data_IF_842208671783
#
_entry.id   IF_842208671783
#
_cell.length_a   1.000
_cell.length_b   1.000
_cell.length_c   1.000
_cell.angle_alpha   90.00
_cell.angle_beta   90.00
_cell.angle_gamma   90.00
#
_symmetry.space_group_name_H-M   'P 1'
#
loop_
_entity.id
_entity.type
_entity.pdbx_description
1 polymer ?
#
# COMPACT_ATOMS: atom_id res chain seq x y z
N UNK A 1 15.19 -42.78 18.20
CA UNK A 1 14.57 -42.38 17.22
C UNK A 1 14.67 -40.84 18.13
N UNK A 2 15.84 -39.96 17.87
CA UNK A 2 16.07 -38.13 18.25
C UNK A 2 14.79 -37.35 17.76
N UNK A 3 13.90 -37.08 18.70
CA UNK A 3 13.29 -35.99 17.91
C UNK A 3 14.24 -35.09 17.86
N UNK A 4 14.01 -34.40 16.72
CA UNK A 4 14.14 -33.24 16.12
C UNK A 4 13.85 -32.46 16.44
N UNK A 5 13.49 -31.31 17.12
CA UNK A 5 12.90 -30.29 17.44
C UNK A 5 12.50 -29.66 16.25
N UNK A 6 11.74 -29.41 15.29
CA UNK A 6 11.53 -28.69 14.29
C UNK A 6 11.64 -26.85 14.52
N UNK A 7 12.62 -26.20 14.26
CA UNK A 7 12.97 -25.11 14.63
C UNK A 7 12.05 -24.79 13.68
N UNK A 8 10.82 -23.94 14.29
CA UNK A 8 10.10 -23.23 13.45
C UNK A 8 10.09 -21.51 13.09
N UNK A 9 10.70 -21.13 11.82
CA UNK A 9 11.24 -19.88 11.75
C UNK A 9 11.11 -19.82 10.17
N UNK A 10 10.22 -18.24 9.65
CA UNK A 10 10.40 -17.58 8.65
C UNK A 10 11.97 -17.36 8.10
N UNK A 11 12.31 -17.69 7.61
CA UNK A 11 13.82 -17.12 6.82
C UNK A 11 13.03 -15.63 6.29
N UNK A 12 13.91 -14.52 5.65
CA UNK A 12 13.75 -13.36 5.32
C UNK A 12 12.63 -13.25 3.85
N UNK A 13 13.20 -14.00 2.76
CA UNK A 13 12.19 -14.37 1.70
C UNK A 13 11.24 -15.23 1.75
N UNK A 14 10.75 -15.82 2.82
CA UNK A 14 9.45 -16.34 3.20
C UNK A 14 8.76 -15.24 3.70
N UNK A 15 9.76 -14.16 4.79
CA UNK A 15 8.66 -13.28 5.43
C UNK A 15 8.14 -11.98 4.32
N UNK A 16 8.41 -11.96 3.26
CA UNK A 16 8.35 -11.09 1.94
C UNK A 16 7.32 -11.72 1.45
N UNK A 17 7.62 -12.80 1.01
CA UNK A 17 6.80 -13.40 0.24
C UNK A 17 4.90 -13.05 0.84
N UNK A 18 4.99 -13.86 2.26
CA UNK A 18 3.65 -14.27 2.65
C UNK A 18 3.24 -12.26 2.91
N UNK A 19 4.11 -11.52 3.24
CA UNK A 19 4.09 -10.13 3.69
C UNK A 19 3.15 -9.67 1.92
N UNK A 20 3.61 -9.64 1.04
CA UNK A 20 3.27 -9.07 -0.09
C UNK A 20 2.04 -10.26 -0.82
N UNK A 21 2.06 -11.15 -0.21
CA UNK A 21 0.27 -12.19 -0.81
C UNK A 21 -0.15 -11.83 0.15
N UNK A 22 -0.28 -11.50 1.39
CA UNK A 22 -1.39 -10.56 2.29
C UNK A 22 -1.53 -9.69 1.69
N UNK A 23 -0.48 -8.62 2.15
CA UNK A 23 -1.29 -7.12 1.01
C UNK A 23 -2.03 -7.08 -0.10
N UNK A 24 -1.59 -7.70 -1.39
CA UNK A 24 -2.25 -8.29 -2.29
C UNK A 24 -3.87 -8.60 -2.00
N UNK A 25 -4.00 -9.79 -0.89
CA UNK A 25 -5.49 -10.17 -0.84
C UNK A 25 -6.10 -9.06 0.16
N UNK A 26 -5.57 -8.30 0.66
CA UNK A 26 -6.00 -7.32 1.72
C UNK A 26 -6.72 -6.12 0.75
N UNK A 27 -6.03 -5.71 -0.15
CA UNK A 27 -6.55 -4.84 -1.04
C UNK A 27 -7.28 -5.12 -1.95
N UNK A 28 -7.25 -6.62 -2.42
CA UNK A 28 -8.02 -7.14 -3.47
C UNK A 28 -9.65 -7.43 -2.66
N UNK A 29 -9.76 -7.45 -1.11
CA UNK A 29 -10.90 -7.69 -0.49
C UNK A 29 -11.75 -6.29 -0.10
N UNK A 30 -10.76 -5.18 -0.06
CA UNK A 30 -11.51 -3.95 0.08
C UNK A 30 -11.70 -3.62 -1.05
N UNK A 31 -11.20 -3.96 -2.08
CA UNK A 31 -11.48 -2.87 -3.55
C UNK A 31 -12.91 -3.81 -3.68
N UNK A 32 -13.25 -5.23 -3.50
CA UNK A 32 -14.34 -6.35 -3.64
C UNK A 32 -15.66 -5.47 -2.31
N UNK A 33 -15.11 -5.31 -1.52
CA UNK A 33 -16.29 -4.50 -0.36
C UNK A 33 -17.20 -3.31 -0.94
N UNK A 34 -16.07 -2.50 -1.63
CA UNK A 34 -16.50 -0.91 -1.93
C UNK A 34 -17.08 -0.95 -3.09
N UNK A 35 -16.93 -1.96 -4.26
CA UNK A 35 -17.82 -2.58 -5.24
C UNK A 35 -19.06 -3.05 -4.92
N UNK A 36 -19.03 -3.77 -4.04
CA UNK A 36 -19.86 -4.15 -3.45
C UNK A 36 -21.34 -3.78 -3.00
N UNK A 37 -20.68 -2.52 -2.14
CA UNK A 37 -21.68 -1.96 -0.93
C UNK A 37 -21.61 -0.44 -1.23
N UNK A 38 -20.50 0.18 -2.16
CA UNK A 38 -20.69 1.10 -2.15
C UNK A 38 -20.52 2.11 -3.76
N UNK A 39 -21.89 2.80 -4.47
CA UNK A 39 -22.41 2.77 -5.49
C UNK A 39 -21.33 3.76 -5.70
N UNK A 40 -19.98 4.23 -5.49
CA UNK A 40 -19.34 4.97 -6.32
C UNK A 40 -18.33 4.18 -6.82
N UNK A 41 -17.86 3.10 -6.56
CA UNK A 41 -17.22 2.29 -6.65
C UNK A 41 -17.48 1.08 -7.85
N UNK A 42 -17.04 1.13 -9.06
CA UNK A 42 -17.77 -0.41 -9.68
C UNK A 42 -16.39 -1.18 -10.17
N UNK A 43 -16.40 -2.17 -10.74
CA UNK A 43 -15.74 -3.18 -10.95
C UNK A 43 -16.03 -3.90 -11.74
N UNK A 44 -16.00 -4.22 -13.22
CA UNK A 44 -16.27 -5.06 -13.80
C UNK A 44 -16.13 -6.43 -13.32
N UNK A 45 -15.84 -7.34 -12.85
CA UNK A 45 -15.45 -8.54 -12.65
C UNK A 45 -14.27 -8.73 -11.25
N UNK A 46 -14.19 -9.66 -10.63
CA UNK A 46 -13.45 -10.37 -9.86
C UNK A 46 -11.38 -9.69 -10.44
N UNK A 47 -11.97 -10.94 -11.67
CA UNK A 47 -10.20 -10.40 -12.54
C UNK A 47 -9.49 -9.16 -12.64
N UNK A 48 -10.56 -8.36 -13.21
CA UNK A 48 -10.22 -6.87 -12.88
C UNK A 48 -9.67 -6.21 -11.33
N UNK A 49 -11.26 -6.34 -10.56
CA UNK A 49 -10.64 -6.26 -9.40
C UNK A 49 -9.18 -7.06 -8.66
N UNK A 50 -8.54 -7.62 -9.19
CA UNK A 50 -7.59 -8.29 -8.68
C UNK A 50 -6.05 -7.28 -9.54
N UNK A 51 -6.10 -7.22 -10.55
CA UNK A 51 -5.10 -6.37 -11.53
C UNK A 51 -5.22 -4.85 -10.99
N UNK A 52 -6.53 -4.48 -10.34
CA UNK A 52 -6.11 -3.58 -9.85
C UNK A 52 -5.59 -3.31 -8.66
N UNK A 53 -5.87 -4.04 -7.31
CA UNK A 53 -5.25 -4.79 -6.04
C UNK A 53 -3.63 -4.66 -6.34
N UNK A 54 -3.04 -5.40 -7.71
CA UNK A 54 -1.98 -5.89 -8.03
C UNK A 54 -1.28 -4.23 -8.08
N UNK A 55 -2.14 -3.73 -9.20
CA UNK A 55 -1.52 -2.43 -9.91
C UNK A 55 -1.10 -1.59 -8.57
N UNK A 56 -2.35 -1.07 -7.40
CA UNK A 56 -2.45 0.10 -6.29
C UNK A 56 -0.92 -0.65 -5.34
N UNK A 57 -0.94 -1.86 -5.08
CA UNK A 57 0.17 -2.11 -4.48
C UNK A 57 1.82 -1.90 -4.90
N UNK A 58 1.59 -2.10 -6.16
CA UNK A 58 2.77 -1.54 -6.92
C UNK A 58 3.00 0.31 -6.58
N UNK A 59 1.64 0.74 -6.90
CA UNK A 59 2.33 2.28 -7.64
C UNK A 59 2.54 2.66 -5.61
N UNK A 60 2.03 2.41 -4.21
CA UNK A 60 2.08 2.64 -3.36
C UNK A 60 3.45 2.37 -2.63
N UNK A 61 4.05 1.23 -3.41
CA UNK A 61 5.32 0.96 -2.64
C UNK A 61 6.57 1.98 -3.75
N UNK A 62 6.05 2.29 -5.07
CA UNK A 62 6.95 3.12 -5.80
C UNK A 62 7.08 4.70 -5.38
N UNK A 63 5.59 5.24 -4.83
CA UNK A 63 5.07 6.27 -3.83
C UNK A 63 6.29 6.57 -2.92
N UNK A 64 5.76 5.58 -2.21
CA UNK A 64 7.09 5.48 -1.10
C UNK A 64 8.57 5.44 -1.17
N UNK A 65 8.71 4.72 -1.86
CA UNK A 65 10.15 4.33 -2.45
C UNK A 65 10.67 6.33 -3.31
N UNK A 66 9.78 6.80 -3.98
CA UNK A 66 10.02 7.96 -3.91
C UNK A 66 10.26 9.17 -3.12
N UNK A 67 9.58 8.79 -2.23
CA UNK A 67 9.24 9.98 -0.78
C UNK A 67 10.30 9.84 -0.54
N UNK A 68 11.30 8.61 0.02
CA UNK A 68 12.40 8.17 0.67
C UNK A 68 13.57 8.81 -0.25
N UNK A 69 13.96 8.42 -1.19
CA UNK A 69 14.66 8.72 -2.21
C UNK A 69 14.82 10.85 -2.03
N UNK A 70 13.64 10.87 -1.74
CA UNK A 70 13.78 12.84 -1.95
C UNK A 70 14.02 13.30 -0.50
N UNK A 71 13.39 12.53 0.67
CA UNK A 71 13.73 12.78 1.87
C UNK A 71 15.32 13.08 1.97
N UNK A 72 15.74 11.62 1.77
CA UNK A 72 17.45 11.95 2.00
C UNK A 72 17.85 12.79 0.85
N UNK A 73 17.75 13.02 -0.32
CA UNK A 73 18.12 13.75 -0.87
C UNK A 73 18.54 15.29 -0.36
N UNK A 74 17.34 15.55 0.06
CA UNK A 74 17.05 17.17 0.99
C UNK A 74 18.12 16.89 2.60
N UNK A 75 17.88 16.15 2.97
CA UNK A 75 18.55 15.74 4.37
C UNK A 75 20.01 15.75 4.29
N UNK A 76 20.32 15.31 3.33
CA UNK A 76 21.79 15.42 3.01
C UNK A 76 22.78 16.86 2.96
N UNK A 77 21.68 17.71 2.31
CA UNK A 77 22.41 19.44 2.47
C UNK A 77 22.05 19.98 3.68
N UNK A 78 22.99 21.15 3.97
CA UNK A 78 23.22 21.31 5.04
C UNK A 78 22.22 22.82 4.90
N UNK A 79 21.81 23.51 5.95
CA UNK A 79 20.58 24.89 5.90
C UNK A 79 19.81 24.68 6.20
N UNK A 80 18.55 25.69 6.37
CA UNK A 80 17.20 25.67 6.75
C UNK A 80 16.58 25.10 5.28
N UNK A 81 16.58 26.11 4.36
CA UNK A 81 16.16 25.93 2.86
C UNK A 81 15.67 24.56 2.58
N UNK A 82 16.58 22.80 2.85
CA UNK A 82 15.95 22.08 2.36
C UNK A 82 15.30 21.25 2.97
N UNK A 83 15.13 21.62 4.43
CA UNK A 83 14.16 21.16 5.31
C UNK A 83 12.65 22.26 5.07
N UNK A 84 12.40 23.11 4.34
CA UNK A 84 11.18 22.99 3.38
C UNK A 84 11.00 22.64 2.61
N UNK A 85 12.06 22.12 1.64
CA UNK A 85 11.58 21.69 0.35
C UNK A 85 11.40 20.28 0.37
N UNK A 86 12.00 19.98 1.59
CA UNK A 86 11.72 18.30 1.94
C UNK A 86 10.30 18.02 2.19
N UNK A 87 9.52 19.55 3.55
CA UNK A 87 8.42 19.33 3.84
C UNK A 87 7.65 19.19 2.61
N UNK A 88 7.85 20.34 1.51
CA UNK A 88 7.16 20.57 0.46
C UNK A 88 6.70 19.32 -0.37
N UNK A 89 7.96 18.58 -0.66
CA UNK A 89 8.17 17.77 -1.48
C UNK A 89 7.66 16.63 -1.29
N UNK A 90 7.56 16.20 0.13
CA UNK A 90 6.80 15.39 0.99
C UNK A 90 5.41 15.49 0.71
N UNK A 91 4.86 16.92 0.70
CA UNK A 91 3.30 16.60 0.73
C UNK A 91 2.96 16.65 -0.71
N UNK A 92 4.03 17.03 -1.25
CA UNK A 92 3.36 17.11 -3.00
C UNK A 92 3.39 15.37 -3.77
N UNK A 93 4.22 14.80 -3.30
CA UNK A 93 4.13 13.15 -3.18
C UNK A 93 3.50 12.38 -2.45
N UNK A 94 3.03 12.60 -1.64
CA UNK A 94 2.11 12.53 -0.46
C UNK A 94 0.47 12.37 -1.06
N UNK A 95 0.12 13.69 -1.72
CA UNK A 95 -1.37 13.78 -2.55
C UNK A 95 -0.77 13.66 -3.79
N UNK A 96 0.19 14.20 -4.14
CA UNK A 96 0.21 13.84 -5.80
C UNK A 96 0.48 12.84 -6.22
N UNK A 97 0.38 11.81 -5.56
CA UNK A 97 0.90 9.94 -5.80
C UNK A 97 -0.31 9.84 -6.09
N UNK A 98 -1.65 10.57 -5.23
CA UNK A 98 -3.19 9.37 -5.46
C UNK A 98 -3.69 9.76 -6.72
N UNK A 99 -3.06 10.88 -7.07
CA UNK A 99 -3.68 11.45 -8.72
C UNK A 99 -3.06 10.86 -9.96
N UNK A 100 -1.80 10.43 -9.61
CA UNK A 100 -1.23 9.43 -10.19
C UNK A 100 -1.57 8.25 -10.23
N UNK A 101 -1.90 8.00 -9.12
CA UNK A 101 -2.76 6.18 -8.67
C UNK A 101 -4.03 6.37 -9.62
N UNK A 102 -5.02 7.71 -9.51
CA UNK A 102 -6.18 7.31 -10.35
C UNK A 102 -6.37 7.51 -11.69
N UNK A 103 -5.30 8.20 -11.98
CA UNK A 103 -4.91 8.30 -13.32
C UNK A 103 -4.32 6.88 -14.05
N UNK A 104 -3.41 5.93 -13.45
CA UNK A 104 -2.93 5.40 -13.91
C UNK A 104 -4.21 3.86 -13.53
N UNK A 105 -4.99 3.79 -12.91
CA UNK A 105 -6.48 3.36 -13.29
C UNK A 105 -7.03 3.16 -14.15
N UNK A 106 -7.22 4.90 -14.86
CA UNK A 106 -7.86 5.41 -15.76
C UNK A 106 -7.17 4.91 -17.01
N UNK A 107 -5.90 4.95 -16.96
CA UNK A 107 -5.13 4.40 -18.50
C UNK A 107 -5.11 2.72 -18.86
N UNK A 108 -5.18 2.23 -17.61
CA UNK A 108 -5.14 1.05 -17.58
C UNK A 108 -6.52 -0.14 -17.78
N UNK A 109 -7.50 0.43 -16.89
CA UNK A 109 -8.83 0.04 -17.03
C UNK A 109 -9.91 0.80 -17.72
N UNK A 110 -9.95 2.05 -18.05
CA UNK A 110 -10.98 2.68 -18.01
C UNK A 110 -11.94 2.59 -17.32
N UNK A 111 -13.09 1.97 -17.78
CA UNK A 111 -14.29 2.23 -17.48
C UNK A 111 -14.44 0.42 -17.14
N UNK A 112 -13.69 0.01 -17.16
CA UNK A 112 -13.34 -1.41 -16.66
C UNK A 112 -13.20 -1.49 -14.43
N UNK A 113 -12.84 -0.26 -13.86
CA UNK A 113 -12.85 0.27 -12.54
C UNK A 113 -13.26 1.83 -12.58
N UNK A 114 -14.36 2.11 -12.15
CA UNK A 114 -14.89 3.08 -12.16
C UNK A 114 -15.13 3.97 -10.89
N UNK A 115 -14.84 5.14 -10.53
CA UNK A 115 -14.81 5.65 -9.26
C UNK A 115 -15.87 7.04 -10.02
N UNK A 116 -17.48 6.61 -9.28
CA UNK A 116 -17.82 8.20 -9.19
C UNK A 116 -17.85 8.39 -8.04
N UNK A 117 -18.84 9.51 -8.02
CA UNK A 117 -19.65 10.83 -7.02
C UNK A 117 -18.76 12.18 -7.14
N UNK A 118 -18.93 12.43 -5.74
CA UNK A 118 -18.26 14.07 -5.58
C UNK A 118 -16.81 14.02 -6.24
N UNK A 119 -16.37 15.55 -7.00
CA UNK A 119 -15.27 15.70 -7.16
C UNK A 119 -14.89 14.46 -8.30
N UNK A 120 -15.77 13.95 -9.36
CA UNK A 120 -15.42 13.20 -10.48
C UNK A 120 -14.71 11.43 -10.17
N UNK A 121 -15.38 11.40 -8.78
CA UNK A 121 -14.42 9.88 -8.20
C UNK A 121 -13.57 10.18 -7.19
N UNK A 122 -12.63 11.28 -6.97
CA UNK A 122 -11.71 11.53 -6.37
C UNK A 122 -12.07 11.40 -4.73
N UNK A 123 -13.17 11.81 -4.34
CA UNK A 123 -13.65 11.37 -3.38
C UNK A 123 -13.19 9.75 -2.86
N UNK A 124 -14.56 9.20 -3.69
CA UNK A 124 -13.96 7.65 -3.15
C UNK A 124 -12.93 7.02 -3.59
N UNK A 125 -12.18 7.12 -4.77
CA UNK A 125 -10.42 6.61 -4.56
C UNK A 125 -9.91 6.37 -3.17
N UNK A 126 -9.90 8.11 -2.60
CA UNK A 126 -9.07 8.31 -1.67
C UNK A 126 -9.85 7.65 -0.58
N UNK A 127 -11.29 7.36 -0.19
CA UNK A 127 -12.00 6.39 0.29
C UNK A 127 -11.30 5.04 0.28
N UNK A 128 -11.54 4.94 -0.58
CA UNK A 128 -10.74 3.09 -0.87
C UNK A 128 -9.00 3.67 -0.88
N UNK A 129 -8.28 3.87 -1.38
CA UNK A 129 -6.83 3.88 -0.90
C UNK A 129 -6.55 4.70 1.11
N UNK A 130 -7.37 5.21 1.72
CA UNK A 130 -7.20 5.28 2.88
C UNK A 130 -7.50 3.95 3.76
N UNK A 131 -8.58 3.21 3.35
CA UNK A 131 -9.56 2.37 3.75
C UNK A 131 -8.33 0.87 3.51
N UNK A 132 -7.67 0.83 2.48
CA UNK A 132 -6.63 -0.38 2.38
C UNK A 132 -5.27 0.26 3.30
N UNK A 133 -4.95 1.47 3.27
CA UNK A 133 -3.62 1.62 4.36
C UNK A 133 -4.29 1.59 5.50
N UNK A 134 -5.12 1.67 5.89
CA UNK A 134 -5.55 1.08 7.68
C UNK A 134 -5.95 -0.38 7.68
N UNK A 135 -5.93 -1.06 6.69
CA UNK A 135 -6.81 -2.65 6.78
C UNK A 135 -5.16 -2.95 6.43
N UNK A 136 -4.08 -2.36 5.81
CA UNK A 136 -2.51 -2.92 5.75
C UNK A 136 -1.96 -2.95 7.14
N UNK A 137 -2.25 -1.64 7.56
CA UNK A 137 -1.34 -1.06 8.72
C UNK A 137 -2.20 -2.67 10.17
N UNK A 138 -3.16 -2.75 9.92
CA UNK A 138 -3.95 -3.52 11.18
C UNK A 138 -3.46 -5.26 11.04
N UNK A 139 -3.86 -5.85 9.47
CA UNK A 139 -3.32 -7.05 8.92
C UNK A 139 -1.63 -7.47 9.30
N UNK A 140 -0.68 -6.12 9.01
CA UNK A 140 0.67 -6.08 9.49
C UNK A 140 1.14 -6.21 10.98
N UNK A 141 -0.10 -5.58 11.70
CA UNK A 141 0.51 -5.41 12.88
C UNK A 141 -0.23 -7.07 13.87
N UNK A 142 -0.81 -7.62 12.84
CA UNK A 142 -1.33 -9.15 13.74
C UNK A 142 -0.07 -9.86 13.35
N UNK A 143 0.07 -9.75 11.93
CA UNK A 143 1.09 -10.54 11.25
C UNK A 143 1.91 -10.45 12.03
N UNK A 144 2.99 -8.96 12.68
CA UNK A 144 4.33 -9.55 13.53
C UNK A 144 4.18 -9.76 15.29
N UNK A 145 2.47 -9.13 15.53
CA UNK A 145 2.45 -9.48 16.74
C UNK A 145 2.07 -10.86 17.48
N UNK A 146 2.01 -11.70 15.98
CA UNK A 146 2.42 -13.34 16.44
C UNK A 146 3.49 -13.99 16.09
N UNK A 147 4.44 -13.39 15.78
CA UNK A 147 5.95 -13.58 15.46
C UNK A 147 6.76 -13.97 17.13
N UNK A 148 6.56 -15.06 16.94
CA UNK A 148 7.18 -16.01 18.55
C UNK A 148 8.49 -15.96 18.49
N UNK A 149 9.77 -15.45 17.39
CA UNK A 149 10.95 -15.07 17.55
C UNK A 149 11.67 -14.30 18.72
N UNK A 150 12.37 -14.86 19.43
CA UNK A 150 13.08 -14.35 20.83
C UNK A 150 13.36 -13.18 20.19
N UNK A 151 13.49 -11.57 20.48
CA UNK A 151 13.41 -10.16 20.54
C UNK A 151 15.08 -10.12 20.81
N UNK A 152 15.78 -10.50 20.18
CA UNK A 152 17.28 -10.47 20.38
C UNK A 152 17.32 -9.11 21.24
N UNK A 153 18.12 -9.77 22.47
CA UNK A 153 18.42 -8.45 23.32
C UNK A 153 19.43 -7.17 22.72
N UNK A 154 18.75 -5.97 22.48
CA UNK A 154 20.34 -5.08 22.63
C UNK A 154 21.13 -5.10 23.39
N UNK A 155 22.24 -6.24 22.80
CA UNK A 155 23.76 -6.01 23.66
C UNK A 155 24.10 -4.31 23.61
#
# INVERSE_FOLDING_TARGET
MSNIEKVYGFNTPQRLFVGYTLAVLVDLTVLNFFDEYWDFVNIESFTISFAAAILLQLLLKLSIGLEHKLADYFKSKPGTAPKIYRGLSSYVILVGSKFVMLEAINILFGDKVDFTGPWNGVVAFFAVVFTILVAEIIVSKIYFALDDTPKAEKA
#
